data_IF_751241012674
#
_entry.id   IF_751241012674
#
_cell.length_a   1.000
_cell.length_b   1.000
_cell.length_c   1.000
_cell.angle_alpha   90.00
_cell.angle_beta   90.00
_cell.angle_gamma   90.00
#
_symmetry.space_group_name_H-M   'P 1'
#
loop_
_entity.id
_entity.type
_entity.pdbx_description
1 polymer ?
#
# COMPACT_ATOMS: atom_id res chain seq x y z
N UNK A 1 -8.41 6.90 14.53
CA UNK A 1 -8.42 6.45 13.11
C UNK A 1 -8.00 4.73 13.48
N UNK A 2 -8.49 3.99 13.90
CA UNK A 2 -7.73 2.76 13.59
C UNK A 2 -7.78 2.12 12.62
N UNK A 3 -6.48 2.15 12.29
CA UNK A 3 -6.00 1.78 11.22
C UNK A 3 -6.22 -0.33 10.51
N UNK A 4 -6.46 -0.30 11.13
CA UNK A 4 -7.01 -2.08 11.41
C UNK A 4 -8.62 -2.40 11.37
N UNK A 5 -9.22 -1.30 11.71
CA UNK A 5 -11.09 -1.66 11.45
C UNK A 5 -10.69 -1.18 9.67
N UNK A 6 -9.81 -0.33 8.99
CA UNK A 6 -9.84 -0.22 7.57
C UNK A 6 -9.38 -1.56 6.54
N UNK A 7 -8.33 -1.93 7.49
CA UNK A 7 -7.67 -3.34 6.72
C UNK A 7 -8.97 -4.02 6.93
N UNK A 8 -9.29 -4.41 7.89
CA UNK A 8 -10.16 -5.60 8.07
C UNK A 8 -11.66 -4.67 6.80
N UNK A 9 -12.13 -3.71 6.61
CA UNK A 9 -13.36 -3.40 5.78
C UNK A 9 -12.50 -3.64 4.37
N UNK A 10 -11.65 -3.11 3.83
CA UNK A 10 -10.23 -3.61 2.46
C UNK A 10 -10.18 -5.01 2.04
N UNK A 11 -10.44 -5.93 3.15
CA UNK A 11 -9.89 -7.26 3.15
C UNK A 11 -11.35 -7.72 2.69
N UNK A 12 -12.46 -7.30 3.44
CA UNK A 12 -13.85 -7.51 3.54
C UNK A 12 -14.35 -7.04 1.70
N UNK A 13 -14.39 -5.89 1.25
CA UNK A 13 -14.19 -5.25 -0.20
C UNK A 13 -13.81 -6.04 -1.42
N UNK A 14 -12.59 -6.50 -0.97
CA UNK A 14 -11.62 -6.77 -2.06
C UNK A 14 -11.90 -8.56 -2.00
N UNK A 15 -12.03 -9.22 -0.98
CA UNK A 15 -12.37 -10.50 -0.74
C UNK A 15 -11.02 -10.66 -0.56
N UNK A 16 -10.11 -10.18 -0.12
CA UNK A 16 -8.59 -10.67 -0.01
C UNK A 16 -8.05 -10.75 1.07
N UNK A 17 -7.33 -11.75 1.59
CA UNK A 17 -7.15 -11.90 2.84
C UNK A 17 -5.79 -10.68 3.44
N UNK A 18 -6.05 -10.55 4.86
CA UNK A 18 -5.38 -9.01 5.42
C UNK A 18 -3.92 -8.92 4.75
N UNK A 19 -3.17 -10.24 4.77
CA UNK A 19 -1.77 -10.85 4.09
C UNK A 19 -1.98 -10.18 2.83
N UNK A 20 -2.70 -10.88 2.16
CA UNK A 20 -2.87 -10.54 0.56
C UNK A 20 -3.03 -9.10 0.03
N UNK A 21 -4.04 -8.52 0.94
CA UNK A 21 -3.99 -7.01 1.10
C UNK A 21 -2.69 -5.98 1.61
N UNK A 22 -2.18 -6.34 2.51
CA UNK A 22 -0.65 -5.68 2.57
C UNK A 22 0.59 -6.08 1.63
N UNK A 23 0.57 -7.05 1.35
CA UNK A 23 1.30 -7.31 0.37
C UNK A 23 0.89 -6.18 -1.44
N UNK A 24 -0.22 -6.54 -1.31
CA UNK A 24 -0.83 -5.70 -2.79
C UNK A 24 -0.86 -3.84 -2.32
N UNK A 25 -1.01 -3.30 -0.86
CA UNK A 25 -0.94 -1.69 -0.41
C UNK A 25 0.93 -1.37 -0.44
N UNK A 26 1.64 -2.58 -0.30
CA UNK A 26 3.25 -2.51 -0.21
C UNK A 26 4.07 -2.31 -1.90
N UNK A 27 3.28 -3.30 -2.60
CA UNK A 27 3.44 -2.92 -4.03
C UNK A 27 3.22 -1.68 -4.87
N UNK A 28 1.87 -1.48 -4.90
CA UNK A 28 1.19 -0.42 -5.10
C UNK A 28 2.06 0.89 -4.83
N UNK A 29 2.44 1.12 -3.05
CA UNK A 29 3.13 1.94 -3.24
C UNK A 29 4.57 2.15 -3.51
N UNK A 30 5.26 0.89 -3.66
CA UNK A 30 6.54 0.71 -4.39
C UNK A 30 6.90 1.59 -5.62
N UNK A 31 5.17 1.00 -6.73
CA UNK A 31 5.25 1.53 -7.77
C UNK A 31 4.96 2.34 -8.22
N UNK A 32 4.19 3.14 -7.12
CA UNK A 32 3.57 4.74 -7.28
C UNK A 32 5.28 5.48 -6.76
N UNK A 33 6.21 4.93 -5.71
CA UNK A 33 7.08 5.91 -5.47
C UNK A 33 8.13 5.66 -6.75
N UNK A 34 8.24 4.61 -7.50
CA UNK A 34 8.55 4.31 -8.70
C UNK A 34 8.26 5.50 -9.72
N UNK A 35 7.08 5.47 -10.01
CA UNK A 35 6.68 6.17 -11.31
C UNK A 35 6.71 7.99 -10.79
N UNK A 36 6.81 8.33 -9.64
CA UNK A 36 6.97 9.49 -9.25
C UNK A 36 7.76 9.59 -7.74
N UNK A 37 9.33 9.24 -7.51
CA UNK A 37 10.28 9.61 -6.51
C UNK A 37 9.68 11.07 -5.91
N UNK A 38 8.91 10.83 -4.54
CA UNK A 38 8.51 11.59 -3.44
C UNK A 38 9.78 11.56 -3.08
N UNK A 39 11.00 10.95 -2.57
CA UNK A 39 11.96 11.08 -2.62
C UNK A 39 13.03 11.73 -4.11
N UNK A 40 13.27 12.85 -3.85
CA UNK A 40 14.09 13.28 -4.78
C UNK A 40 15.25 12.42 -4.76
N UNK A 41 15.45 11.46 -5.37
CA UNK A 41 17.10 10.69 -5.60
C UNK A 41 18.00 11.90 -5.42
N UNK A 42 18.63 12.57 -4.52
CA UNK A 42 19.78 13.41 -4.43
C UNK A 42 20.69 12.54 -5.39
N UNK A 43 20.91 13.28 -6.75
CA UNK A 43 21.51 13.27 -7.49
C UNK A 43 23.08 13.80 -7.33
N UNK A 44 23.95 13.56 -6.51
CA UNK A 44 25.64 14.08 -6.13
C UNK A 44 25.27 14.82 -4.76
#
# INVERSE_FOLDING_TARGET
MLVWLRLKSLAYQTGQTIYKLKHNLLSNYLIEQLKRPDIAMSSV
#
